data_IF_245003795443
#
_entry.id   IF_245003795443
#
_cell.length_a   1.000
_cell.length_b   1.000
_cell.length_c   1.000
_cell.angle_alpha   90.00
_cell.angle_beta   90.00
_cell.angle_gamma   90.00
#
_symmetry.space_group_name_H-M   'P 1'
#
loop_
_entity.id
_entity.type
_entity.pdbx_description
1 polymer ?
#
# COMPACT_ATOMS: atom_id res chain seq x y z
N UNK A 1 -4.25 25.14 -20.23
CA UNK A 1 -5.30 23.59 -20.72
C UNK A 1 -5.96 23.25 -18.76
N UNK A 2 -7.22 22.56 -19.09
CA UNK A 2 -7.90 22.80 -18.03
C UNK A 2 -7.36 21.44 -16.56
N UNK A 3 -7.06 22.84 -15.38
CA UNK A 3 -6.98 22.30 -14.48
C UNK A 3 -8.11 21.48 -13.49
N UNK A 4 -8.18 20.30 -14.22
CA UNK A 4 -9.14 19.15 -13.74
C UNK A 4 -8.59 19.02 -12.03
N UNK A 5 -9.67 19.18 -11.18
CA UNK A 5 -9.39 18.85 -9.97
C UNK A 5 -9.58 17.20 -9.91
N UNK A 6 -8.49 16.92 -10.08
CA UNK A 6 -7.37 15.41 -9.44
C UNK A 6 -8.46 14.48 -8.52
N UNK A 7 -9.24 13.56 -8.13
CA UNK A 7 -9.46 13.25 -7.38
C UNK A 7 -8.60 12.76 -6.37
N UNK A 8 -8.50 13.42 -4.89
CA UNK A 8 -7.66 12.60 -3.84
C UNK A 8 -8.11 11.72 -3.22
N UNK A 9 -7.21 10.46 -3.43
CA UNK A 9 -7.83 9.52 -2.62
C UNK A 9 -7.24 8.76 -1.48
N UNK A 10 -7.75 8.29 -0.38
CA UNK A 10 -7.28 8.15 1.76
C UNK A 10 -6.67 7.11 0.89
N UNK A 11 -6.00 6.63 2.41
CA UNK A 11 -5.33 5.44 2.27
C UNK A 11 -5.87 4.39 1.93
N UNK A 12 -7.33 4.29 2.31
CA UNK A 12 -8.63 3.01 3.03
C UNK A 12 -8.84 2.98 1.37
N UNK A 13 -9.28 3.82 0.37
CA UNK A 13 -9.79 3.39 -0.68
C UNK A 13 -8.37 3.36 -1.91
N UNK A 14 -7.03 3.47 -1.68
CA UNK A 14 -6.10 2.58 -2.30
C UNK A 14 -5.94 1.55 -2.18
N UNK A 15 -6.29 1.22 -0.67
CA UNK A 15 -5.76 -0.48 -0.07
C UNK A 15 -6.88 -1.07 -0.82
N UNK A 16 -8.09 -0.05 -1.12
CA UNK A 16 -9.85 -1.39 -1.37
C UNK A 16 -9.48 -1.63 -3.40
N UNK A 17 -8.84 -0.86 -4.12
CA UNK A 17 -8.25 -0.79 -5.08
C UNK A 17 -7.37 -2.11 -5.87
N UNK A 18 -6.46 -2.38 -4.36
CA UNK A 18 -5.33 -3.22 -4.55
C UNK A 18 -5.57 -4.49 -3.96
N UNK A 19 -6.99 -4.73 -3.46
CA UNK A 19 -7.76 -5.38 -2.77
C UNK A 19 -6.82 -6.31 -1.36
N UNK A 20 -6.20 -5.43 -0.55
CA UNK A 20 -5.01 -5.62 0.25
C UNK A 20 -5.60 -4.67 1.63
N UNK A 21 -5.14 -4.89 2.80
CA UNK A 21 -5.11 -4.42 3.98
C UNK A 21 -5.18 -2.95 3.86
N UNK A 22 -5.13 -1.98 4.48
CA UNK A 22 -4.95 -0.77 4.67
C UNK A 22 -3.70 -0.40 5.78
N UNK A 23 -4.06 -1.13 6.49
CA UNK A 23 -2.19 -1.01 7.28
C UNK A 23 -0.93 -1.80 6.96
N UNK A 24 -1.71 -2.52 5.98
CA UNK A 24 -0.03 -3.41 5.06
C UNK A 24 -0.06 -2.47 4.31
N UNK A 25 -0.64 -1.73 3.68
CA UNK A 25 -0.23 -0.58 2.87
C UNK A 25 0.42 0.42 2.76
N UNK A 26 0.01 0.50 4.92
CA UNK A 26 1.00 1.94 5.06
C UNK A 26 1.91 1.14 5.57
N UNK A 27 2.05 0.29 5.76
CA UNK A 27 3.14 -0.43 6.62
C UNK A 27 4.67 -0.74 5.48
N UNK A 28 4.10 -1.16 4.27
CA UNK A 28 5.38 -1.28 2.86
C UNK A 28 5.51 -0.17 2.60
N UNK A 29 4.52 1.32 2.80
CA UNK A 29 5.23 2.87 2.18
C UNK A 29 5.83 2.90 3.77
N UNK A 30 6.10 2.89 4.83
CA UNK A 30 6.96 3.28 5.96
C UNK A 30 8.36 2.63 5.82
N UNK A 31 8.43 1.21 5.14
CA UNK A 31 9.40 0.74 4.77
C UNK A 31 9.73 1.25 3.17
N UNK A 32 9.12 1.93 2.48
CA UNK A 32 9.97 1.91 1.43
C UNK A 32 9.99 1.13 0.63
N UNK A 33 9.04 -0.07 0.97
CA UNK A 33 8.66 -0.99 0.14
C UNK A 33 7.69 -0.25 -1.45
N UNK A 34 6.63 0.57 -0.85
CA UNK A 34 5.63 0.64 -1.45
C UNK A 34 5.89 2.35 -1.85
N UNK A 35 5.76 3.54 -2.80
CA UNK A 35 5.52 4.82 -3.17
C UNK A 35 4.46 5.20 -2.21
N UNK A 36 5.06 6.38 -1.41
CA UNK A 36 3.89 7.18 -0.78
C UNK A 36 3.06 8.08 -1.53
N UNK A 37 2.61 8.39 -0.84
CA UNK A 37 1.39 9.82 -1.15
C UNK A 37 2.39 11.31 -1.34
N UNK A 38 1.83 11.64 -2.47
CA UNK A 38 2.29 12.55 -2.99
C UNK A 38 1.74 14.15 -1.93
N UNK A 39 0.63 14.19 -0.90
CA UNK A 39 0.06 14.92 -0.47
C UNK A 39 -0.35 14.52 1.37
N UNK A 40 0.12 14.91 1.91
CA UNK A 40 0.16 15.30 3.27
C UNK A 40 -0.61 16.64 3.75
N UNK A 41 -2.14 16.10 4.32
CA UNK A 41 -2.79 17.69 5.06
C UNK A 41 -3.34 17.28 6.12
N UNK A 42 -2.67 18.00 6.98
CA UNK A 42 -3.29 17.63 8.63
C UNK A 42 -2.99 16.26 9.13
N UNK A 43 -2.10 15.60 8.73
CA UNK A 43 -1.54 14.02 9.20
C UNK A 43 -2.51 12.85 8.25
N UNK A 44 -3.32 13.51 7.35
CA UNK A 44 -4.27 12.67 6.74
C UNK A 44 -3.05 12.07 5.24
N UNK A 45 -3.16 11.10 5.03
CA UNK A 45 -2.50 10.74 3.47
C UNK A 45 -3.30 10.80 2.37
N UNK A 46 -3.35 11.68 1.47
CA UNK A 46 -3.80 11.54 0.34
C UNK A 46 -3.27 11.46 -1.17
N UNK A 47 -3.33 10.74 -1.77
CA UNK A 47 -3.01 9.98 -2.94
C UNK A 47 -3.47 10.35 -4.09
N UNK A 48 -2.61 11.02 -5.12
CA UNK A 48 -3.20 11.15 -6.42
C UNK A 48 -2.99 10.05 -7.10
N UNK A 49 -4.13 10.30 -8.80
CA UNK A 49 -3.79 8.99 -9.52
C UNK A 49 -3.03 8.42 -10.22
N UNK A 50 -1.86 9.65 -9.96
CA UNK A 50 -0.12 9.44 -10.18
C UNK A 50 0.27 8.54 -9.15
N UNK A 51 0.19 8.84 -8.09
CA UNK A 51 0.77 7.64 -6.73
C UNK A 51 0.04 6.37 -7.08
N UNK A 52 -0.93 6.45 -7.16
CA UNK A 52 -1.87 4.40 -7.23
C UNK A 52 -1.43 4.57 -8.31
N UNK A 53 -0.59 5.13 -9.33
CA UNK A 53 -0.41 4.34 -10.71
C UNK A 53 0.97 3.45 -10.29
N UNK A 54 2.07 4.60 -9.69
CA UNK A 54 3.14 4.11 -9.22
C UNK A 54 3.25 2.90 -8.10
N UNK A 55 2.61 2.77 -7.17
CA UNK A 55 1.92 2.06 -6.13
C UNK A 55 1.43 0.82 -7.72
N UNK A 56 0.62 0.86 -8.38
CA UNK A 56 0.00 -0.35 -9.52
C UNK A 56 1.38 -0.74 -10.13
N UNK A 57 2.45 -0.10 -10.28
CA UNK A 57 3.94 -0.71 -11.04
C UNK A 57 4.64 -1.43 -10.06
N UNK A 58 4.89 -1.02 -8.76
CA UNK A 58 5.38 -1.36 -7.65
C UNK A 58 5.18 -2.78 -7.35
N UNK A 59 3.46 -2.67 -7.62
CA UNK A 59 2.95 -4.14 -6.95
C UNK A 59 3.12 -5.22 -8.53
N UNK A 60 3.21 -4.73 -9.20
CA UNK A 60 3.27 -5.64 -10.71
C UNK A 60 4.98 -6.07 -10.76
N UNK A 61 5.95 -4.97 -10.39
CA UNK A 61 7.10 -5.67 -10.52
C UNK A 61 7.28 -6.73 -8.79
N UNK A 62 6.67 -6.01 -8.10
CA UNK A 62 6.26 -7.17 -6.91
C UNK A 62 5.64 -7.80 -6.42
N UNK A 63 4.81 -8.85 -6.86
CA UNK A 63 3.52 -8.97 -6.50
C UNK A 63 3.10 -9.39 -5.03
N UNK A 64 4.58 -9.96 -4.41
CA UNK A 64 4.68 -10.22 -2.89
C UNK A 64 4.25 -9.37 -1.70
N UNK A 65 3.89 -7.97 -2.55
CA UNK A 65 3.95 -7.18 -1.40
C UNK A 65 2.35 -6.68 -1.20
N UNK A 66 1.56 -7.56 -1.90
CA UNK A 66 -0.16 -7.50 -1.86
C UNK A 66 -0.10 -8.65 -0.61
N UNK A 67 0.47 -9.42 -0.18
CA UNK A 67 0.60 -10.51 0.90
C UNK A 67 0.86 -9.82 2.00
N UNK A 68 0.65 -9.83 3.54
CA UNK A 68 1.61 -10.00 4.45
C UNK A 68 1.95 -10.91 4.55
N UNK A 69 3.32 -11.01 5.34
CA UNK A 69 4.39 -12.38 5.94
C UNK A 69 3.34 -12.98 6.15
N UNK A 70 2.50 -13.49 6.59
CA UNK A 70 1.36 -14.73 7.24
C UNK A 70 1.19 -15.39 6.80
N UNK A 71 0.92 -15.35 5.12
CA UNK A 71 0.68 -16.07 4.35
C UNK A 71 2.14 -17.14 3.61
N UNK A 72 3.12 -17.48 4.79
CA UNK A 72 4.40 -18.39 4.99
C UNK A 72 4.28 -18.88 6.22
N UNK A 73 3.26 -20.30 6.31
CA UNK A 73 3.41 -20.73 7.42
C UNK A 73 4.70 -20.80 8.23
N UNK A 74 4.93 -20.67 9.18
CA UNK A 74 5.73 -20.52 10.82
C UNK A 74 4.75 -22.06 10.85
N UNK A 75 4.73 -23.31 10.75
CA UNK A 75 4.24 -24.31 11.18
C UNK A 75 6.09 -24.87 11.62
N UNK A 76 6.11 -24.37 12.38
CA UNK A 76 7.33 -25.35 12.70
C UNK A 76 8.00 -24.98 14.20
N UNK A 77 7.35 -26.38 15.03
CA UNK A 77 8.11 -26.83 16.18
C UNK A 77 7.94 -26.19 17.56
N UNK A 78 6.96 -27.10 18.20
CA UNK A 78 6.99 -27.15 19.69
C UNK A 78 8.01 -28.17 19.93
N UNK A 79 8.46 -27.98 20.39
CA UNK A 79 9.67 -28.62 20.78
C UNK A 79 9.77 -28.47 22.28
N UNK A 80 8.51 -28.92 23.51
CA UNK A 80 9.07 -29.50 24.72
C UNK A 80 10.17 -29.99 24.85
N UNK A 81 11.09 -30.27 25.35
CA UNK A 81 12.59 -31.09 26.14
C UNK A 81 12.23 -30.42 27.36
#
# INVERSE_FOLDING_TARGET
MMGGIQPLIGSGGVAERFGMARWLLLYRIERGELPGPSITVAGRRLFTEADVQRIALALHERPELRVGRAARGEGGDHAQA
#
